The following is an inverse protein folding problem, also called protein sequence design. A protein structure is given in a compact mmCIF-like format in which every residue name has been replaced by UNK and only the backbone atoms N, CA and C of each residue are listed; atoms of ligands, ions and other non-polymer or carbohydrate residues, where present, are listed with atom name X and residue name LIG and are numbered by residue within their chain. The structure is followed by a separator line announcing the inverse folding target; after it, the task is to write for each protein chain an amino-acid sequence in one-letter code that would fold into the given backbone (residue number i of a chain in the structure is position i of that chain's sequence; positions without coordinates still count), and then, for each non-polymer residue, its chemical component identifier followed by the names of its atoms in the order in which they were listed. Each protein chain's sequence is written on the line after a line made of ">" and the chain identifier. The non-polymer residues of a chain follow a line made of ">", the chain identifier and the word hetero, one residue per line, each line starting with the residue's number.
data_IF_274122307597
#
_entry.id   IF_274122307597
#
_cell.length_a   1.000
_cell.length_b   1.000
_cell.length_c   1.000
_cell.angle_alpha   90.00
_cell.angle_beta   90.00
_cell.angle_gamma   90.00
#
_symmetry.space_group_name_H-M   'P 1'
#
loop_
_entity.id
_entity.type
_entity.pdbx_description
1 polymer ?
#
# COMPACT_ATOMS: atom_id res chain seq x y z
N UNK A 1 0.66 -12.00 -13.22
CA UNK A 1 2.34 -10.94 -13.38
C UNK A 1 1.49 -9.54 -12.92
N UNK A 2 2.57 -8.81 -11.82
CA UNK A 2 1.87 -7.29 -12.09
C UNK A 2 2.51 -6.28 -13.35
N UNK A 3 1.67 -5.52 -13.90
CA UNK A 3 1.87 -4.94 -14.98
C UNK A 3 3.28 -3.99 -14.16
N UNK A 4 4.21 -3.83 -15.26
CA UNK A 4 5.18 -2.63 -14.96
C UNK A 4 4.71 -1.43 -14.15
N UNK A 5 3.88 -0.76 -15.11
CA UNK A 5 3.44 0.69 -14.57
C UNK A 5 2.93 0.68 -12.87
N UNK A 6 2.23 -0.42 -12.20
CA UNK A 6 1.62 -1.01 -11.49
C UNK A 6 3.01 -0.90 -10.62
N UNK A 7 3.71 -1.59 -10.88
CA UNK A 7 5.10 -1.70 -9.68
C UNK A 7 5.98 -0.69 -9.90
N UNK A 8 5.75 0.51 -10.70
CA UNK A 8 6.60 1.73 -10.68
C UNK A 8 5.24 2.75 -10.03
N UNK A 9 3.99 2.15 -9.70
CA UNK A 9 3.05 3.19 -8.92
C UNK A 9 3.60 2.82 -7.47
N UNK A 10 3.86 1.60 -7.38
CA UNK A 10 4.11 1.12 -6.24
C UNK A 10 5.69 1.68 -5.44
N UNK A 11 6.30 1.83 -6.26
CA UNK A 11 7.47 2.22 -5.99
C UNK A 11 7.74 3.89 -5.96
N UNK A 12 6.79 4.47 -6.71
CA UNK A 12 6.61 6.31 -6.60
C UNK A 12 5.84 6.38 -5.73
N UNK A 13 5.76 7.81 -5.61
CA UNK A 13 4.86 8.55 -4.58
C UNK A 13 3.60 8.48 -4.40
N UNK A 14 3.12 7.19 -4.25
CA UNK A 14 1.44 6.93 -4.17
C UNK A 14 1.10 6.95 -2.74
N UNK A 15 -0.38 7.12 -2.34
CA UNK A 15 -1.16 6.91 -1.49
C UNK A 15 -1.27 5.95 -1.74
N UNK A 16 -1.15 5.08 -0.28
CA UNK A 16 -1.33 3.35 -0.63
C UNK A 16 -2.43 3.25 1.20
N UNK A 17 -3.25 1.92 0.88
CA UNK A 17 -4.37 1.77 1.98
C UNK A 17 -4.19 -0.13 1.68
N UNK A 18 -4.29 -0.81 2.92
CA UNK A 18 -4.52 -2.05 3.05
C UNK A 18 -5.70 -2.12 3.59
N UNK A 19 -6.61 -3.35 2.97
CA UNK A 19 -8.06 -3.68 3.22
C UNK A 19 -8.24 -5.18 3.23
N UNK A 20 -8.91 -5.53 4.20
CA UNK A 20 -9.51 -6.89 4.94
C UNK A 20 -9.89 -6.98 4.81
N UNK A 21 -11.00 -8.21 5.51
CA UNK A 21 -12.65 -8.48 6.06
C UNK A 21 -12.07 -9.89 7.35
N UNK A 22 -13.41 -9.68 7.43
CA UNK A 22 -13.25 -10.81 8.51
C UNK A 22 -14.18 -11.65 8.07
N UNK A 23 -14.61 -13.02 8.55
CA UNK A 23 -15.07 -14.19 8.41
C UNK A 23 -17.08 -13.79 7.96
N UNK A 24 -17.57 -12.34 8.69
CA UNK A 24 -18.62 -11.87 8.70
C UNK A 24 -18.88 -10.60 7.80
N UNK A 25 -17.72 -10.56 6.90
CA UNK A 25 -17.60 -9.81 5.89
C UNK A 25 -17.07 -8.34 6.26
N UNK A 26 -16.73 -8.20 7.26
CA UNK A 26 -16.78 -6.29 7.90
C UNK A 26 -15.43 -6.02 7.75
N UNK A 27 -15.19 -5.23 6.90
CA UNK A 27 -14.34 -4.56 6.38
C UNK A 27 -13.42 -3.72 7.79
N UNK A 28 -12.14 -4.34 6.98
CA UNK A 28 -10.84 -2.80 8.30
C UNK A 28 -9.98 -2.69 7.03
N UNK A 29 -9.67 -1.71 7.10
CA UNK A 29 -8.33 -0.78 6.69
C UNK A 29 -7.53 0.07 7.05
N UNK A 30 -5.98 0.15 6.76
CA UNK A 30 -5.55 0.79 7.43
C UNK A 30 -4.18 1.65 6.14
N UNK A 31 -3.86 3.19 6.45
CA UNK A 31 -2.84 3.12 5.56
C UNK A 31 -2.00 2.69 5.42
N UNK A 32 -0.62 2.55 4.43
CA UNK A 32 0.44 2.15 4.00
C UNK A 32 1.59 2.47 4.01
N UNK A 33 2.46 2.59 4.47
CA UNK A 33 3.50 3.57 5.17
C UNK A 33 5.22 2.88 3.71
N UNK A 34 5.13 2.47 3.04
CA UNK A 34 5.82 1.61 1.98
C UNK A 34 5.38 0.29 1.42
N UNK A 35 6.33 0.55 -0.01
CA UNK A 35 5.77 -0.96 -0.53
C UNK A 35 7.19 -1.38 -0.96
N UNK A 36 7.54 -2.87 -1.38
CA UNK A 36 8.14 -3.31 -2.06
C UNK A 36 7.55 -3.90 -3.42
N UNK A 37 7.41 -4.03 -4.49
CA UNK A 37 6.94 -5.02 -5.40
C UNK A 37 8.30 -5.66 -5.93
N UNK A 38 8.25 -6.87 -5.73
CA UNK A 38 9.76 -7.71 -5.99
C UNK A 38 10.12 -8.38 -7.89
N UNK A 39 11.03 -8.69 -8.10
CA UNK A 39 11.55 -8.82 -9.52
C UNK A 39 10.73 -9.63 -10.08
N UNK A 40 10.31 -10.44 -9.82
CA UNK A 40 9.18 -11.68 -9.78
C UNK A 40 7.29 -11.19 -10.88
N UNK A 41 7.51 -10.10 -10.35
CA UNK A 41 6.02 -9.37 -9.99
C UNK A 41 4.73 -10.03 -9.88
N UNK A 42 4.83 -10.70 -8.81
CA UNK A 42 3.98 -11.57 -7.99
C UNK A 42 3.77 -11.53 -6.79
N UNK A 43 4.83 -11.00 -5.80
CA UNK A 43 4.53 -10.63 -4.45
C UNK A 43 5.25 -9.43 -4.55
N UNK A 44 4.63 -8.92 -3.22
CA UNK A 44 4.99 -7.67 -2.91
C UNK A 44 4.65 -7.37 -1.23
N UNK A 45 5.71 -7.09 -0.74
CA UNK A 45 5.76 -6.23 0.92
C UNK A 45 5.42 -4.80 1.12
N UNK A 46 3.99 -4.78 1.63
CA UNK A 46 3.68 -3.24 2.36
C UNK A 46 4.08 -3.33 4.33
N UNK A 47 4.40 -2.23 4.09
CA UNK A 47 4.79 -1.75 5.32
C UNK A 47 3.38 -0.73 6.23
N UNK A 48 3.06 -1.12 7.31
CA UNK A 48 1.90 -0.69 8.44
C UNK A 48 2.40 -0.18 9.43
N UNK A 49 1.87 0.61 10.32
CA UNK A 49 2.42 0.45 11.79
C UNK A 49 1.60 -0.36 12.76
N UNK A 50 2.66 -0.90 13.23
CA UNK A 50 2.45 -2.04 14.49
C UNK A 50 0.80 -1.93 15.32
N UNK A 51 0.68 0.01 15.52
CA UNK A 51 0.01 0.21 16.35
C UNK A 51 -1.59 -0.07 15.37
N UNK A 52 -1.75 -0.05 13.96
CA UNK A 52 -2.79 -0.05 12.99
C UNK A 52 -2.84 -1.55 12.85
N UNK A 53 -2.20 -2.69 13.18
CA UNK A 53 -1.60 -4.03 12.21
C UNK A 53 -2.67 -5.06 13.20
N UNK A 54 -2.92 -5.01 14.53
CA UNK A 54 -3.87 -6.00 14.90
C UNK A 54 -5.01 -6.55 14.40
N UNK A 55 -5.89 -5.41 13.81
CA UNK A 55 -6.83 -6.40 13.34
C UNK A 55 -6.73 -6.49 11.54
N UNK A 56 -5.79 -6.14 11.05
CA UNK A 56 -5.45 -6.96 9.61
C UNK A 56 -4.71 -8.10 9.78
N UNK A 57 -3.88 -8.13 10.71
CA UNK A 57 -3.13 -9.50 11.23
C UNK A 57 -4.37 -10.41 11.17
N UNK A 58 -5.28 -10.01 11.85
CA UNK A 58 -6.55 -10.81 12.39
C UNK A 58 -7.06 -11.54 11.51
N UNK A 59 -7.33 -10.64 10.58
CA UNK A 59 -8.57 -10.89 9.42
C UNK A 59 -8.00 -11.88 8.67
N UNK A 60 -6.52 -11.52 8.17
CA UNK A 60 -5.17 -11.91 7.30
C UNK A 60 -5.17 -13.33 7.79
N UNK A 61 -5.10 -14.19 9.17
CA UNK A 61 -4.55 -15.20 9.94
C UNK A 61 -6.16 -16.11 9.64
N UNK A 62 -7.46 -15.61 9.50
CA UNK A 62 -8.27 -16.01 9.40
C UNK A 62 -8.79 -16.69 7.96
N UNK A 63 -8.51 -15.67 7.08
CA UNK A 63 -9.10 -15.48 5.84
C UNK A 63 -7.91 -15.43 4.44
N UNK A 64 -7.17 -15.26 5.03
CA UNK A 64 -5.42 -14.88 3.89
C UNK A 64 -5.96 -14.12 3.02
N UNK A 65 -7.12 -13.01 2.68
CA UNK A 65 -7.60 -12.17 1.59
C UNK A 65 -6.86 -10.78 2.23
N UNK A 66 -6.50 -10.05 1.06
CA UNK A 66 -5.77 -8.91 1.41
C UNK A 66 -6.34 -7.92 -0.15
N UNK A 67 -6.39 -6.75 -0.30
CA UNK A 67 -6.15 -5.82 -1.27
C UNK A 67 -5.30 -4.71 -0.99
N UNK A 68 -4.92 -4.08 -1.99
CA UNK A 68 -3.81 -2.99 -1.62
C UNK A 68 -4.59 -2.35 -2.54
N UNK A 69 -4.55 -0.63 -2.59
CA UNK A 69 -5.50 0.68 -3.31
C UNK A 69 -3.81 1.11 -3.67
N UNK A 70 -3.52 1.73 -4.17
CA UNK A 70 -2.59 2.17 -4.97
C UNK A 70 -3.06 3.82 -5.73
N UNK A 71 -2.96 4.94 -5.17
CA UNK A 71 -3.34 6.08 -6.09
C UNK A 71 -2.06 7.06 -6.08
N UNK A 72 -1.91 7.30 -7.18
CA UNK A 72 -1.17 8.46 -7.16
C UNK A 72 -1.63 9.80 -7.56
N UNK A 73 -1.06 11.00 -7.26
CA UNK A 73 -1.56 12.74 -7.43
C UNK A 73 -2.09 12.68 -8.73
N UNK A 74 -1.67 12.19 -9.49
CA UNK A 74 -2.42 12.30 -10.82
C UNK A 74 -3.69 11.80 -11.32
N UNK A 75 -4.19 11.09 -9.95
CA UNK A 75 -5.56 10.40 -10.01
C UNK A 75 -5.33 8.96 -10.69
N UNK A 76 -3.99 8.70 -11.50
CA UNK A 76 -3.57 7.28 -11.54
C UNK A 76 -4.02 6.19 -10.46
N UNK A 77 -4.49 5.53 -10.54
CA UNK A 77 -5.23 4.30 -9.40
C UNK A 77 -5.15 2.77 -10.03
N UNK A 78 -4.45 2.20 -9.17
CA UNK A 78 -5.13 0.44 -9.37
C UNK A 78 -5.35 -0.35 -7.69
N UNK A 79 -5.93 -1.37 -8.04
CA UNK A 79 -6.12 -2.39 -6.94
C UNK A 79 -5.61 -3.38 -6.94
N UNK A 80 -4.77 -3.98 -6.22
CA UNK A 80 -4.17 -5.22 -5.90
C UNK A 80 -4.88 -5.95 -4.99
N UNK A 81 -5.65 -7.37 -5.84
CA UNK A 81 -6.16 -7.86 -4.90
C UNK A 81 -5.55 -9.85 -4.96
N UNK A 82 -5.34 -10.26 -3.40
CA UNK A 82 -4.48 -11.70 -3.80
C UNK A 82 -4.61 -12.43 -2.26
N UNK A 83 -3.76 -12.84 -1.73
CA UNK A 83 -3.10 -13.84 -0.69
C UNK A 83 -2.15 -13.47 -0.07
N UNK A 84 -2.30 -13.31 1.48
CA UNK A 84 -1.38 -13.68 1.80
C UNK A 84 -0.55 -14.29 2.65
N UNK A 85 1.14 -14.61 2.71
CA UNK A 85 1.59 -15.42 2.73
C UNK A 85 2.59 -15.43 4.05
N UNK A 86 2.92 -14.02 4.34
CA UNK A 86 3.53 -13.97 6.08
C UNK A 86 3.59 -12.65 6.21
N UNK A 87 3.68 -12.23 7.81
CA UNK A 87 4.51 -11.17 8.48
C UNK A 87 4.94 -11.58 9.39
N UNK A 88 6.24 -10.07 9.49
CA UNK A 88 7.24 -10.26 10.57
C UNK A 88 7.49 -8.99 11.02
N UNK A 89 8.23 -8.13 12.07
CA UNK A 89 8.33 -7.27 12.41
C UNK A 89 9.14 -6.37 11.06
N UNK A 90 9.18 -5.17 11.14
CA UNK A 90 10.34 -4.49 10.08
C UNK A 90 11.60 -3.84 10.74
N UNK A 91 12.49 -4.27 9.58
CA UNK A 91 13.83 -4.08 10.04
C UNK A 91 14.43 -2.75 9.77
N UNK A 92 15.93 -3.04 9.57
CA UNK A 92 16.05 -1.15 9.08
C UNK A 92 15.99 -1.15 7.58
N UNK A 93 16.37 -2.42 6.83
CA UNK A 93 16.37 -1.92 5.16
C UNK A 93 14.61 -1.72 5.22
N UNK A 94 13.57 -2.27 5.92
CA UNK A 94 12.26 -1.84 5.31
C UNK A 94 12.00 -0.11 5.89
N UNK A 95 12.70 -0.09 7.32
CA UNK A 95 12.85 1.53 7.48
C UNK A 95 13.27 2.59 6.40
N UNK A 96 14.51 1.81 5.95
CA UNK A 96 14.90 2.99 4.57
C UNK A 96 14.09 3.02 3.65
N UNK A 97 13.66 1.85 3.18
CA UNK A 97 12.28 2.02 2.19
C UNK A 97 10.95 3.18 2.21
N UNK A 98 10.82 2.92 3.85
CA UNK A 98 9.97 4.17 4.48
C UNK A 98 10.05 5.16 4.57
N UNK A 99 11.50 5.41 4.87
CA UNK A 99 12.04 7.11 5.08
C UNK A 99 11.84 7.18 3.57
N UNK A 100 12.62 6.67 2.37
CA UNK A 100 12.32 6.95 0.57
C UNK A 100 11.00 7.16 0.26
N UNK A 101 9.94 6.33 0.63
CA UNK A 101 9.01 6.69 0.30
C UNK A 101 8.53 7.97 1.06
N UNK A 102 8.32 8.22 2.23
CA UNK A 102 7.84 9.40 3.10
C UNK A 102 7.87 10.72 2.13
N UNK A 103 9.54 10.70 1.66
CA UNK A 103 9.91 12.01 1.02
C UNK A 103 9.92 12.13 -0.25
N UNK A 104 9.64 10.49 -1.04
CA UNK A 104 8.93 11.06 -2.27
C UNK A 104 7.35 11.31 -2.30
N UNK A 105 6.63 10.92 -1.34
CA UNK A 105 5.09 11.15 -1.49
C UNK A 105 5.20 12.67 -1.10
N UNK A 106 5.80 13.17 0.01
CA UNK A 106 6.01 14.67 0.81
C UNK A 106 6.46 15.77 -0.44
N UNK A 107 7.45 15.28 -1.21
CA UNK A 107 7.57 16.14 -2.46
C UNK A 107 6.74 16.08 -3.44
N UNK A 108 6.09 15.00 -3.83
CA UNK A 108 4.98 14.86 -4.43
C UNK A 108 3.77 15.80 -5.09
N UNK A 109 3.52 16.12 -2.92
CA UNK A 109 2.34 16.47 -2.99
C UNK A 109 3.11 18.43 -2.92
N UNK A 110 3.96 18.66 -1.97
CA UNK A 110 4.60 19.89 -2.29
C UNK A 110 4.38 20.70 -4.03
N UNK A 111 4.88 20.04 -4.94
CA UNK A 111 4.90 19.96 -6.48
C UNK A 111 3.64 20.11 -7.17
N UNK A 112 2.89 19.37 -6.41
CA UNK A 112 1.52 19.32 -6.67
C UNK A 112 0.57 20.38 -6.43
N UNK A 113 1.20 21.72 -5.37
CA UNK A 113 0.64 22.93 -4.93
C UNK A 113 0.19 22.96 -3.51
N UNK A 114 0.46 21.81 -2.84
CA UNK A 114 -0.52 21.61 -1.71
C UNK A 114 0.13 22.28 -0.34
N UNK A 115 0.08 22.79 0.22
CA UNK A 115 0.51 23.68 1.48
C UNK A 115 1.13 23.00 2.09
N UNK A 116 2.51 23.26 2.56
CA UNK A 116 3.45 22.55 3.71
C UNK A 116 2.72 21.91 4.44
N UNK A 117 2.34 23.10 5.56
CA UNK A 117 1.49 23.19 6.97
C UNK A 117 0.63 22.12 6.77
N UNK A 118 0.04 21.58 6.02
CA UNK A 118 -0.91 20.52 5.58
C UNK A 118 -0.28 19.33 5.68
N UNK A 119 0.60 19.36 4.34
CA UNK A 119 1.15 17.86 3.86
C UNK A 119 2.46 17.46 4.53
N UNK A 120 2.98 18.18 5.69
CA UNK A 120 4.20 17.87 6.20
C UNK A 120 3.34 17.25 7.39
N UNK A 121 2.80 17.58 8.13
CA UNK A 121 2.14 16.89 9.33
C UNK A 121 1.24 15.18 8.59
N UNK A 122 0.70 15.74 7.82
CA UNK A 122 -0.01 14.50 7.24
C UNK A 122 0.58 13.38 6.66
N UNK A 123 1.87 13.94 6.04
CA UNK A 123 3.38 12.86 5.38
C UNK A 123 3.90 12.71 6.61
N UNK A 124 4.78 12.70 7.46
CA UNK A 124 5.60 13.05 8.90
C UNK A 124 4.71 12.77 9.92
N UNK A 125 3.91 13.05 10.37
CA UNK A 125 2.86 12.92 11.55
C UNK A 125 2.93 11.09 11.99
N UNK A 126 3.06 10.30 11.02
CA UNK A 126 2.62 8.82 11.02
C UNK A 126 3.94 8.40 12.06
N UNK A 127 3.50 7.83 13.07
CA UNK A 127 4.56 7.22 13.28
C UNK A 127 4.46 5.37 12.73
N UNK A 128 5.12 5.23 11.88
CA UNK A 128 5.62 4.10 10.67
C UNK A 128 6.82 3.05 11.43
N UNK A 129 7.28 3.41 12.90
CA UNK A 129 8.05 2.20 13.47
C UNK A 129 7.62 2.57 14.95
N UNK A 130 7.39 1.02 15.50
CA UNK A 130 8.06 0.18 15.20
C UNK A 130 6.67 -0.20 14.00
N UNK A 131 6.68 -1.64 13.03
CA UNK A 131 5.71 -1.58 11.85
C UNK A 131 5.88 -3.16 11.63
N UNK A 132 4.98 -3.48 10.77
CA UNK A 132 5.01 -4.56 10.51
C UNK A 132 5.16 -4.74 8.99
N UNK A 133 5.88 -5.92 8.33
CA UNK A 133 5.71 -6.22 7.13
C UNK A 133 5.00 -7.35 7.00
N UNK A 134 3.97 -7.02 5.79
CA UNK A 134 3.22 -7.98 5.40
C UNK A 134 3.30 -8.09 3.66
N UNK A 135 3.56 -9.29 3.67
CA UNK A 135 3.67 -10.11 2.15
C UNK A 135 3.03 -10.75 1.97
N UNK A 136 2.25 -10.41 0.57
CA UNK A 136 1.15 -11.18 -0.33
C UNK A 136 1.30 -11.05 -1.86
N UNK A 137 1.00 -12.55 -1.68
CA UNK A 137 0.70 -12.77 -3.67
C UNK A 137 -0.34 -12.02 -4.35
N UNK A 138 0.00 -11.18 -5.52
CA UNK A 138 -1.11 -10.47 -6.01
C UNK A 138 -1.69 -11.80 -6.95
N UNK A 139 -3.27 -11.74 -7.29
CA UNK A 139 -3.72 -12.54 -7.92
C UNK A 139 -4.34 -11.71 -8.93
N UNK A 140 -4.88 -10.82 -8.73
CA UNK A 140 -6.00 -9.81 -9.64
C UNK A 140 -5.19 -8.12 -9.68
N UNK A 141 -5.15 -7.46 -10.36
CA UNK A 141 -4.81 -6.25 -10.50
C UNK A 141 -6.02 -5.65 -11.45
N UNK A 142 -6.68 -4.90 -10.46
CA UNK A 142 -7.58 -3.83 -11.33
C UNK A 142 -7.43 -2.35 -11.24
N UNK A 143 -8.08 -1.77 -12.67
CA UNK A 143 -7.42 -0.63 -13.09
C UNK A 143 -8.73 0.26 -12.18
N UNK A 144 -8.45 1.57 -11.33
CA UNK A 144 -9.18 1.72 -10.53
C UNK A 144 -9.23 3.86 -11.21
N UNK A 145 -8.10 4.08 -12.29
CA UNK A 145 -7.77 5.46 -12.55
C UNK A 145 -9.54 5.99 -12.84
N UNK A 146 -9.95 6.96 -12.74
CA UNK A 146 -11.60 7.78 -12.58
C UNK A 146 -11.60 7.81 -14.30
N UNK A 147 -12.53 7.06 -14.98
CA UNK A 147 -12.69 7.27 -16.45
C UNK A 147 -13.32 5.85 -16.85
N UNK A 148 -14.02 5.83 -17.96
CA UNK A 148 -14.58 4.19 -18.26
C UNK A 148 -14.53 3.40 -18.50
N UNK A 149 -12.66 3.17 -17.71
CA UNK A 149 -12.06 1.83 -17.94
C UNK A 149 -11.80 1.33 -16.75
N UNK A 150 -12.44 2.33 -15.25
CA UNK A 150 -12.38 1.94 -13.99
C UNK A 150 -13.07 0.71 -13.45
N UNK A 151 -12.73 -0.14 -12.89
CA UNK A 151 -12.69 -1.68 -12.53
C UNK A 151 -12.30 -3.09 -13.40
N UNK A 152 -11.62 -1.88 -14.57
CA UNK A 152 -11.38 -3.69 -16.08
C UNK A 152 -9.92 -4.02 -14.93
N UNK A 153 -9.67 -5.08 -15.28
CA UNK A 153 -8.90 -6.36 -14.87
C UNK A 153 -8.22 -6.19 -15.64
N UNK A 154 -6.96 -6.16 -14.93
CA UNK A 154 -5.29 -6.01 -15.68
C UNK A 154 -4.66 -6.80 -16.04
N UNK A 155 -4.70 -8.12 -14.87
CA UNK A 155 -4.13 -9.49 -14.82
C UNK A 155 -5.12 -9.82 -14.41
#
# INVERSE_FOLDING_TARGET
>A
MIPDRVVEAIHGPAVMFAGTRNERLYPAHTFVTGAIAYSDHEAITFFVPESRSERILSDLNNNGRVALAVSLITHEAYQLKGVYLSSRPTDAKDQAVQEVYRSKLLSAFLQAGYPEQIVKPLVLGFAYKPGIAITFRAEEVFLQTPGPEAGKKMS
#
